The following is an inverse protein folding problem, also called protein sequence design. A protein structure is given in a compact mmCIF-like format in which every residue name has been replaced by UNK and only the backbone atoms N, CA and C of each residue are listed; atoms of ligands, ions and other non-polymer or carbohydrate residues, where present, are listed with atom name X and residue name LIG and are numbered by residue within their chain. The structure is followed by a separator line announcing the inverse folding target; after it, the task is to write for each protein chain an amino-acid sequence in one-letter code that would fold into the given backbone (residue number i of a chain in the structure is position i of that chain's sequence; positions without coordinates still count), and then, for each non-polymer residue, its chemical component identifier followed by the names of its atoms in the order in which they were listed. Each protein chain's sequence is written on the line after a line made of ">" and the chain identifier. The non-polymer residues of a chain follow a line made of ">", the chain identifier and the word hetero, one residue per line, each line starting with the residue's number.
data_IF_676541831602
#
_entry.id   IF_676541831602
#
_cell.length_a   1.000
_cell.length_b   1.000
_cell.length_c   1.000
_cell.angle_alpha   90.00
_cell.angle_beta   90.00
_cell.angle_gamma   90.00
#
_symmetry.space_group_name_H-M   'P 1'
#
loop_
_entity.id
_entity.type
_entity.pdbx_description
1 polymer ?
#
# COMPACT_ATOMS: atom_id res chain seq x y z
N UNK A 1 -12.60 9.33 1.86
CA UNK A 1 -11.53 9.31 0.88
C UNK A 1 -9.80 9.67 1.97
N UNK A 2 -9.63 8.07 2.16
CA UNK A 2 -8.45 8.06 2.85
C UNK A 2 -7.57 7.70 2.00
N UNK A 3 -7.38 7.46 1.06
CA UNK A 3 -6.39 6.85 -0.06
C UNK A 3 -5.94 8.20 -0.80
N UNK A 4 -6.72 9.16 -0.87
CA UNK A 4 -6.31 10.19 -1.76
C UNK A 4 -5.58 10.94 -0.89
N UNK A 5 -6.08 11.08 0.28
CA UNK A 5 -5.29 12.16 1.30
C UNK A 5 -3.56 11.57 1.92
N UNK A 6 -3.69 10.23 1.59
CA UNK A 6 -2.59 9.60 1.97
C UNK A 6 -1.61 9.77 0.73
N UNK A 7 -1.95 9.72 -0.34
CA UNK A 7 -1.41 10.37 -1.81
C UNK A 7 -0.89 11.49 -1.29
N UNK A 8 -1.69 12.39 -1.56
CA UNK A 8 -1.32 14.03 -1.31
C UNK A 8 -0.22 14.15 -0.39
N UNK A 9 -0.12 13.50 0.46
CA UNK A 9 0.37 13.44 2.03
C UNK A 9 2.47 12.84 1.67
N UNK A 10 2.03 12.05 1.06
CA UNK A 10 3.12 11.11 0.37
C UNK A 10 3.89 12.40 -0.97
N UNK A 11 2.99 12.67 -1.74
CA UNK A 11 3.36 13.96 -2.44
C UNK A 11 4.34 15.01 -2.18
N UNK A 12 3.65 15.41 -1.39
CA UNK A 12 3.80 16.53 -0.60
C UNK A 12 5.36 16.08 -0.26
N UNK A 13 5.56 15.10 0.70
CA UNK A 13 7.05 14.87 1.17
C UNK A 13 7.88 14.39 0.16
N UNK A 14 7.33 13.57 -0.82
CA UNK A 14 8.76 13.31 -1.61
C UNK A 14 8.75 14.35 -2.73
N UNK A 15 8.76 15.04 -2.55
CA UNK A 15 8.59 16.30 -3.45
C UNK A 15 8.12 16.03 -5.37
N UNK A 16 7.59 15.22 -5.24
CA UNK A 16 7.19 14.59 -6.69
C UNK A 16 5.62 15.05 -7.30
N UNK A 17 5.72 14.74 -7.98
CA UNK A 17 4.69 15.45 -9.21
C UNK A 17 3.70 13.74 -9.67
N UNK A 18 2.91 13.10 -8.44
CA UNK A 18 2.19 12.23 -9.20
C UNK A 18 2.54 10.92 -8.39
N UNK A 19 2.28 10.27 -7.44
CA UNK A 19 1.94 9.16 -7.17
C UNK A 19 0.85 8.44 -7.56
N UNK A 20 1.47 6.94 -8.78
CA UNK A 20 0.39 6.53 -9.59
C UNK A 20 0.63 5.50 -9.09
N UNK A 21 1.91 4.57 -8.50
CA UNK A 21 1.84 3.14 -8.27
C UNK A 21 1.56 3.16 -6.65
N UNK A 22 1.14 2.07 -6.02
CA UNK A 22 1.07 1.68 -4.86
C UNK A 22 1.28 0.41 -4.43
N UNK A 23 1.76 -0.25 -3.80
CA UNK A 23 1.34 -1.45 -2.72
C UNK A 23 0.36 -1.35 -1.73
N UNK A 24 -0.23 -1.92 -1.56
CA UNK A 24 -1.50 -2.09 -0.12
C UNK A 24 -1.25 -2.99 0.68
N UNK A 25 -1.47 -2.58 1.82
CA UNK A 25 -1.40 -4.14 3.07
C UNK A 25 -2.61 -4.32 3.16
N UNK A 26 -2.99 -5.63 3.29
CA UNK A 26 -4.46 -6.43 4.13
C UNK A 26 -4.13 -6.93 5.50
N UNK A 27 -5.30 -6.97 6.20
CA UNK A 27 -4.82 -8.00 7.16
C UNK A 27 -4.96 -9.58 6.31
N UNK A 28 -4.06 -10.59 7.36
CA UNK A 28 -3.71 -12.19 6.83
C UNK A 28 -5.39 -12.81 6.46
N UNK A 29 -6.52 -12.67 7.12
CA UNK A 29 -7.55 -13.01 7.29
C UNK A 29 -8.64 -12.55 6.06
N UNK A 30 -8.06 -11.66 5.34
CA UNK A 30 -9.23 -10.68 4.51
C UNK A 30 -9.54 -12.01 3.40
N UNK A 31 -11.13 -12.02 3.26
CA UNK A 31 -11.51 -12.69 2.15
C UNK A 31 -11.61 -12.24 0.78
N UNK A 32 -11.33 -13.10 -0.48
CA UNK A 32 -11.25 -12.21 -2.16
C UNK A 32 -12.04 -11.19 -1.95
N UNK A 33 -13.23 -11.36 -1.45
CA UNK A 33 -14.30 -9.95 -1.35
C UNK A 33 -13.69 -9.16 -0.98
N UNK A 34 -13.02 -8.98 0.34
CA UNK A 34 -12.63 -7.50 1.10
C UNK A 34 -11.42 -6.89 0.18
N UNK A 35 -10.20 -8.23 -0.01
CA UNK A 35 -9.22 -7.97 -1.18
C UNK A 35 -9.76 -7.00 -2.37
N UNK A 36 -10.55 -7.18 -3.19
CA UNK A 36 -11.21 -6.94 -4.11
C UNK A 36 -12.13 -5.49 -3.50
N UNK A 37 -12.39 -5.27 -2.87
CA UNK A 37 -13.33 -4.31 -2.48
C UNK A 37 -11.93 -2.92 -1.86
N UNK A 38 -11.26 -3.44 -1.60
CA UNK A 38 -9.67 -2.64 -0.80
C UNK A 38 -9.05 -2.10 -2.48
N UNK A 39 -9.17 -3.08 -3.50
CA UNK A 39 -8.26 -2.46 -4.81
C UNK A 39 -9.16 -1.80 -5.17
N UNK A 40 -10.65 -1.89 -5.31
CA UNK A 40 -11.36 -0.47 -6.20
C UNK A 40 -11.17 0.78 -5.40
N UNK A 41 -11.26 0.46 -3.97
CA UNK A 41 -11.27 1.65 -3.34
C UNK A 41 -9.62 2.25 -3.84
N UNK A 42 -8.53 1.85 -3.88
CA UNK A 42 -7.71 2.67 -4.25
C UNK A 42 -7.60 2.99 -5.87
N UNK A 43 -8.37 1.89 -6.82
CA UNK A 43 -8.85 2.62 -8.12
C UNK A 43 -9.64 3.89 -8.20
N UNK A 44 -10.38 3.95 -7.21
CA UNK A 44 -11.20 5.37 -7.18
C UNK A 44 -10.39 6.10 -6.27
N UNK A 45 -9.25 5.91 -5.73
CA UNK A 45 -8.49 7.12 -5.32
C UNK A 45 -7.19 7.42 -6.49
N UNK A 46 -7.31 6.79 -7.96
CA UNK A 46 -6.52 6.91 -8.91
C UNK A 46 -4.52 6.49 -8.50
N UNK A 47 -5.11 5.25 -7.97
CA UNK A 47 -3.81 4.17 -7.57
C UNK A 47 -3.79 3.29 -8.18
N UNK A 48 -2.80 2.70 -8.83
CA UNK A 48 -2.47 1.57 -9.28
C UNK A 48 -1.84 0.62 -8.26
N UNK A 49 -2.69 -0.45 -8.37
CA UNK A 49 -2.15 -1.26 -6.68
C UNK A 49 -1.56 -2.06 -7.89
N UNK A 50 -0.03 -2.50 -7.72
CA UNK A 50 0.91 -3.52 -7.90
C UNK A 50 0.72 -4.61 -7.46
N UNK A 51 0.63 -4.83 -5.71
CA UNK A 51 0.40 -5.63 -5.57
C UNK A 51 -0.60 -4.96 -3.88
N UNK A 52 -1.33 -6.52 -3.72
CA UNK A 52 -1.98 -6.68 -2.27
C UNK A 52 -1.42 -7.18 -1.35
N UNK A 53 -0.26 -6.97 -0.41
CA UNK A 53 0.43 -7.87 0.18
C UNK A 53 -0.32 -7.72 1.70
N UNK A 54 0.01 -9.36 2.11
CA UNK A 54 -0.58 -9.64 3.85
C UNK A 54 0.64 -8.94 4.55
N UNK A 55 -0.62 -8.05 5.92
CA UNK A 55 0.59 -7.13 6.35
C UNK A 55 1.48 -7.97 7.05
N UNK A 56 1.47 -9.49 8.19
CA UNK A 56 2.66 -10.22 8.40
C UNK A 56 3.17 -10.01 7.89
N UNK A 57 3.82 -10.57 6.34
CA UNK A 57 4.47 -11.01 5.45
C UNK A 57 5.55 -9.58 5.12
N UNK A 58 4.36 -8.60 5.02
CA UNK A 58 5.14 -7.01 4.66
C UNK A 58 6.04 -6.90 6.19
N UNK A 59 5.47 -7.14 7.35
CA UNK A 59 6.42 -6.93 8.75
C UNK A 59 7.76 -7.83 8.86
N UNK A 60 7.85 -9.18 8.66
CA UNK A 60 8.43 -9.99 8.11
C UNK A 60 9.86 -9.23 6.98
N UNK A 61 9.23 -8.77 6.19
CA UNK A 61 9.75 -9.12 4.94
C UNK A 61 10.86 -6.98 5.61
N UNK A 62 9.95 -5.97 6.30
CA UNK A 62 10.95 -5.32 7.34
C UNK A 62 11.72 -5.48 7.66
N UNK A 63 11.68 -6.49 8.50
CA UNK A 63 12.34 -7.04 10.22
C UNK A 63 13.77 -7.96 9.22
N UNK A 64 13.26 -8.38 7.89
CA UNK A 64 14.90 -9.38 7.72
C UNK A 64 15.49 -8.06 6.81
N UNK A 65 15.18 -6.86 6.24
CA UNK A 65 16.15 -5.72 5.89
C UNK A 65 16.69 -5.37 6.99
N UNK A 66 16.31 -4.82 7.53
CA UNK A 66 16.85 -4.26 9.29
C UNK A 66 18.28 -5.21 9.52
N UNK A 67 18.29 -6.27 9.74
CA UNK A 67 19.11 -7.72 9.87
C UNK A 67 19.97 -7.56 8.65
N UNK A 68 19.85 -7.38 7.43
CA UNK A 68 21.08 -7.17 5.94
C UNK A 68 21.51 -6.34 6.85
N UNK A 69 21.30 -5.09 7.05
CA UNK A 69 22.18 -3.91 7.04
C UNK A 69 23.36 -3.85 8.02
N UNK A 70 23.18 -4.64 9.47
CA UNK A 70 24.20 -5.01 10.18
C UNK A 70 24.91 -6.33 10.11
#
# INVERSE_FOLDING_TARGET
>A
MLLSNLKEAAASKLACTGIMDAVITVPAYFSDTERQATKLAAEIAGLNVLRILNEPSAASCSLLWIFKEN
#
